data_IF_707951401615
#
_entry.id   IF_707951401615
#
_cell.length_a   1.000
_cell.length_b   1.000
_cell.length_c   1.000
_cell.angle_alpha   90.00
_cell.angle_beta   90.00
_cell.angle_gamma   90.00
#
_symmetry.space_group_name_H-M   'P 1'
#
loop_
_entity.id
_entity.type
_entity.pdbx_description
1 polymer ?
#
# COMPACT_ATOMS: atom_id res chain seq x y z
N UNK A 1 -24.28 -8.45 37.22
CA UNK A 1 -22.78 -8.40 37.44
C UNK A 1 -21.84 -8.81 35.86
N UNK A 2 -22.53 -9.57 34.72
CA UNK A 2 -22.28 -9.40 33.76
C UNK A 2 -21.81 -8.43 32.58
N UNK A 3 -23.02 -7.18 32.76
CA UNK A 3 -22.68 -6.39 31.89
C UNK A 3 -22.26 -5.46 32.47
N UNK A 4 -21.40 -5.04 33.80
CA UNK A 4 -20.45 -4.57 34.00
C UNK A 4 -18.90 -4.62 33.92
N UNK A 5 -18.50 -6.19 33.51
CA UNK A 5 -17.18 -6.47 33.09
C UNK A 5 -17.58 -6.07 31.51
N UNK A 6 -18.47 -6.45 30.65
CA UNK A 6 -17.98 -5.56 29.21
C UNK A 6 -18.36 -4.26 29.13
N UNK A 7 -19.02 -3.80 29.58
CA UNK A 7 -18.87 -2.39 29.99
C UNK A 7 -17.31 -1.90 29.96
N UNK A 8 -16.68 -2.27 30.82
CA UNK A 8 -15.30 -1.93 31.74
C UNK A 8 -14.55 -2.21 30.35
N UNK A 9 -14.41 -3.07 29.80
CA UNK A 9 -13.85 -3.79 28.27
C UNK A 9 -13.97 -3.01 27.35
N UNK A 10 -15.37 -2.13 27.15
CA UNK A 10 -15.72 -1.38 26.24
C UNK A 10 -14.63 0.08 26.07
N UNK A 11 -15.05 0.33 27.85
CA UNK A 11 -14.18 1.92 28.52
C UNK A 11 -12.56 1.86 27.80
N UNK A 12 -12.20 0.41 28.27
CA UNK A 12 -10.63 0.12 28.17
C UNK A 12 -10.28 0.47 26.86
N UNK A 13 -11.06 -0.57 26.32
CA UNK A 13 -10.49 -0.67 24.84
C UNK A 13 -10.58 1.16 23.85
N UNK A 14 -11.99 1.59 24.02
CA UNK A 14 -11.66 3.29 23.39
C UNK A 14 -10.83 4.02 24.52
N UNK A 15 -10.49 3.88 25.42
CA UNK A 15 -9.59 4.74 26.04
C UNK A 15 -8.21 4.28 25.38
N UNK A 16 -8.05 3.23 25.40
CA UNK A 16 -6.50 3.25 24.64
C UNK A 16 -6.71 3.45 22.81
N UNK A 17 -7.77 3.53 22.17
CA UNK A 17 -7.69 3.83 20.62
C UNK A 17 -7.48 5.20 20.66
N UNK A 18 -8.43 5.63 22.23
CA UNK A 18 -7.56 7.29 22.34
C UNK A 18 -6.51 7.78 22.45
N UNK A 19 -5.81 7.18 23.17
CA UNK A 19 -4.21 7.22 23.03
C UNK A 19 -3.57 7.01 22.48
N UNK A 20 -3.60 6.08 21.20
CA UNK A 20 -3.48 5.71 20.29
C UNK A 20 -3.90 6.55 18.88
N UNK A 21 -4.75 7.20 18.94
CA UNK A 21 -5.29 8.58 18.19
C UNK A 21 -4.85 9.79 18.80
N UNK A 22 -3.94 9.97 19.31
CA UNK A 22 -3.91 11.06 20.15
C UNK A 22 -2.12 10.80 20.16
N UNK A 23 -1.55 9.90 20.41
CA UNK A 23 -0.18 9.42 20.11
C UNK A 23 0.57 10.14 18.35
N UNK A 24 -0.78 9.46 18.07
CA UNK A 24 -0.11 9.72 16.21
C UNK A 24 -0.32 11.15 16.08
N UNK A 25 -1.59 12.04 16.73
CA UNK A 25 -1.98 13.08 16.28
C UNK A 25 -0.64 14.23 16.65
N UNK A 26 -0.34 13.74 17.94
CA UNK A 26 0.91 14.45 18.49
C UNK A 26 2.12 14.16 17.96
N UNK A 27 2.64 12.95 17.06
CA UNK A 27 4.03 12.82 16.40
C UNK A 27 3.36 14.29 15.08
N UNK A 28 2.56 14.10 14.45
CA UNK A 28 2.04 14.90 13.09
C UNK A 28 2.25 16.45 13.33
N UNK A 29 2.01 16.88 15.14
CA UNK A 29 2.50 18.30 15.56
C UNK A 29 3.76 18.54 15.74
N UNK A 30 4.55 17.62 15.91
CA UNK A 30 5.87 17.80 16.75
C UNK A 30 7.11 18.13 15.20
N UNK A 31 6.61 17.72 14.01
CA UNK A 31 7.13 17.72 12.73
C UNK A 31 7.71 18.96 12.58
N UNK A 32 6.83 20.29 12.79
CA UNK A 32 7.20 21.51 12.33
C UNK A 32 8.90 22.04 12.90
N UNK A 33 9.75 21.86 13.53
CA UNK A 33 10.97 21.86 14.19
C UNK A 33 12.68 21.15 13.47
N UNK A 34 12.35 19.78 13.16
CA UNK A 34 13.60 19.48 12.36
C UNK A 34 13.41 19.16 11.07
N UNK A 35 13.29 20.14 10.01
CA UNK A 35 13.93 20.20 8.76
C UNK A 35 15.39 19.37 8.22
N UNK A 36 14.73 18.03 8.41
CA UNK A 36 15.48 17.31 7.86
C UNK A 36 15.29 17.20 6.28
N UNK A 37 16.95 17.58 5.56
CA UNK A 37 16.93 18.00 4.43
C UNK A 37 16.54 16.60 3.33
N UNK A 38 15.03 16.59 3.10
CA UNK A 38 14.55 15.92 2.03
C UNK A 38 13.63 16.70 0.75
N UNK A 39 14.66 16.61 -0.05
CA UNK A 39 14.13 17.06 -1.52
C UNK A 39 13.72 16.39 -2.81
N UNK A 40 12.74 17.00 -3.58
CA UNK A 40 12.20 16.38 -4.31
C UNK A 40 13.40 16.58 -5.60
N UNK A 41 13.49 15.89 -6.51
CA UNK A 41 14.79 15.60 -7.56
C UNK A 41 13.21 15.48 -9.01
N UNK A 42 13.14 17.64 -9.04
CA UNK A 42 11.96 17.09 -10.04
C UNK A 42 12.84 17.59 -11.33
N UNK A 43 13.62 18.61 -11.43
CA UNK A 43 14.72 19.36 -12.30
C UNK A 43 15.97 18.25 -12.33
N UNK A 44 16.31 18.71 -14.11
CA UNK A 44 17.49 17.50 -14.81
C UNK A 44 16.97 16.42 -14.92
N UNK A 45 16.02 16.61 -15.79
CA UNK A 45 15.39 15.06 -16.30
C UNK A 45 15.68 15.37 -17.46
N UNK A 46 15.85 14.21 -18.75
CA UNK A 46 15.57 14.03 -20.29
C UNK A 46 15.44 12.62 -20.34
N UNK A 47 14.99 12.41 -21.69
CA UNK A 47 14.64 11.02 -22.32
C UNK A 47 15.68 11.49 -23.79
N UNK A 48 16.29 10.04 -24.10
CA UNK A 48 16.64 10.45 -25.45
C UNK A 48 15.55 9.37 -26.04
N UNK A 49 15.37 10.29 -27.28
CA UNK A 49 14.35 10.27 -28.24
C UNK A 49 15.12 10.06 -29.51
N UNK A 50 15.33 9.03 -30.78
CA UNK A 50 15.48 9.13 -31.39
C UNK A 50 17.08 9.55 -31.71
N UNK A 51 18.14 9.38 -30.32
CA UNK A 51 19.57 9.83 -30.77
C UNK A 51 19.52 11.47 -29.97
N UNK A 52 18.38 12.36 -30.06
CA UNK A 52 18.02 13.70 -29.20
C UNK A 52 17.70 13.55 -28.05
N UNK A 53 18.42 14.74 -27.11
CA UNK A 53 18.01 14.67 -25.91
C UNK A 53 16.95 15.50 -25.73
N UNK A 54 15.51 15.40 -24.95
CA UNK A 54 14.76 15.75 -24.94
C UNK A 54 14.82 16.17 -23.31
N UNK A 55 14.27 17.55 -23.11
CA UNK A 55 14.28 17.56 -21.67
C UNK A 55 13.09 17.64 -20.95
N UNK A 56 12.64 16.75 -19.98
CA UNK A 56 11.45 16.07 -19.54
C UNK A 56 11.05 17.17 -17.54
N UNK A 57 10.12 17.47 -17.43
CA UNK A 57 9.91 17.67 -16.15
C UNK A 57 8.59 16.53 -15.35
N UNK A 58 8.95 16.40 -14.24
CA UNK A 58 8.45 15.62 -13.58
C UNK A 58 7.59 16.52 -12.56
N UNK A 59 6.78 15.84 -12.52
CA UNK A 59 5.91 14.49 -12.78
C UNK A 59 5.44 14.46 -14.48
N UNK A 60 5.94 13.37 -14.94
CA UNK A 60 5.46 13.20 -16.44
C UNK A 60 4.95 11.89 -16.59
N UNK A 61 4.18 11.78 -17.61
CA UNK A 61 3.32 10.96 -17.75
C UNK A 61 3.21 10.35 -19.86
N UNK A 62 3.73 9.28 -19.52
CA UNK A 62 3.80 8.65 -21.09
C UNK A 62 3.00 7.33 -21.21
N UNK A 63 2.57 7.00 -22.68
CA UNK A 63 1.46 5.61 -22.86
C UNK A 63 2.71 4.97 -23.47
N UNK A 64 2.38 3.58 -22.58
CA UNK A 64 3.50 2.32 -22.37
C UNK A 64 2.70 1.32 -23.20
N UNK A 65 3.32 0.16 -24.53
CA UNK A 65 3.08 -0.59 -24.76
C UNK A 65 3.48 -1.72 -23.74
N UNK A 66 2.59 -2.95 -23.46
CA UNK A 66 3.35 -3.91 -22.83
C UNK A 66 4.48 -3.97 -22.93
N UNK A 67 5.65 -4.21 -21.81
CA UNK A 67 7.34 -4.67 -21.89
C UNK A 67 8.19 -3.60 -22.47
N UNK A 68 7.09 -2.61 -22.89
CA UNK A 68 7.98 -1.49 -23.64
C UNK A 68 8.62 -0.86 -22.15
N UNK A 69 10.30 -0.46 -22.98
CA UNK A 69 10.96 0.29 -21.65
C UNK A 69 11.13 1.81 -22.13
N UNK A 70 11.15 2.77 -21.18
CA UNK A 70 11.18 4.04 -21.07
C UNK A 70 12.30 4.38 -20.10
N UNK A 71 13.20 4.93 -20.51
CA UNK A 71 14.61 5.22 -19.87
C UNK A 71 14.53 6.65 -19.48
N UNK A 72 14.69 7.08 -18.48
CA UNK A 72 15.10 8.28 -17.93
C UNK A 72 15.90 8.83 -17.33
N UNK A 73 16.46 9.78 -17.48
CA UNK A 73 17.88 9.75 -17.44
C UNK A 73 18.34 11.56 -16.16
N UNK A 74 18.49 11.40 -15.05
CA UNK A 74 19.19 12.71 -14.25
C UNK A 74 20.76 13.03 -14.39
N UNK A 75 20.81 14.32 -14.82
CA UNK A 75 22.43 15.13 -14.55
C UNK A 75 22.40 16.13 -13.53
N UNK A 76 21.29 16.25 -12.90
CA UNK A 76 20.93 17.08 -11.31
C UNK A 76 22.07 16.98 -10.09
N UNK A 77 22.43 15.39 -10.19
CA UNK A 77 22.85 14.62 -9.19
C UNK A 77 24.53 15.24 -8.88
N UNK A 78 24.78 15.74 -8.07
CA UNK A 78 26.01 15.55 -7.33
C UNK A 78 26.79 14.83 -5.97
N UNK A 79 28.18 14.68 -6.09
CA UNK A 79 29.10 14.27 -5.91
C UNK A 79 28.37 14.50 -3.94
N UNK A 80 27.97 16.11 -3.70
CA UNK A 80 27.35 16.06 -2.16
C UNK A 80 25.81 15.44 -2.10
N UNK A 81 25.52 14.52 -3.14
CA UNK A 81 24.08 13.89 -2.41
C UNK A 81 24.93 12.16 -1.83
N UNK A 82 26.02 11.95 -2.05
CA UNK A 82 26.51 10.51 -1.84
C UNK A 82 26.19 10.33 -0.41
N UNK A 83 25.76 9.00 -0.40
CA UNK A 83 25.36 8.14 0.86
C UNK A 83 23.97 8.52 1.04
N UNK A 84 23.09 10.00 0.21
CA UNK A 84 22.08 9.53 0.65
C UNK A 84 20.81 8.70 -0.27
N UNK A 85 19.76 8.39 0.58
CA UNK A 85 18.86 7.46 -0.11
C UNK A 85 18.07 8.90 -1.48
N UNK A 86 17.82 8.08 -2.33
CA UNK A 86 16.94 8.04 -3.49
C UNK A 86 15.50 7.24 -3.20
N UNK A 87 14.08 7.77 -3.04
CA UNK A 87 13.65 7.10 -3.22
C UNK A 87 12.50 7.32 -4.64
N UNK A 88 12.17 6.15 -4.88
CA UNK A 88 11.27 6.62 -5.91
C UNK A 88 9.42 5.52 -5.78
N UNK A 89 8.53 5.59 -6.26
CA UNK A 89 7.93 5.28 -5.87
C UNK A 89 7.10 5.22 -7.35
N UNK A 90 6.04 3.75 -7.70
CA UNK A 90 5.54 3.45 -9.06
C UNK A 90 4.70 2.31 -8.62
N UNK A 91 3.65 2.59 -10.04
CA UNK A 91 2.41 1.68 -9.97
C UNK A 91 2.71 1.00 -10.99
N UNK A 92 1.82 -0.34 -11.01
CA UNK A 92 1.63 -1.44 -11.94
C UNK A 92 3.32 -1.35 -13.28
N UNK A 93 4.47 -1.58 -12.62
CA UNK A 93 5.62 -1.11 -13.57
C UNK A 93 6.61 -2.00 -13.10
N UNK A 94 7.83 -2.49 -13.63
CA UNK A 94 8.88 -2.51 -13.10
C UNK A 94 9.92 -1.32 -12.98
N UNK A 95 11.33 -1.71 -12.64
CA UNK A 95 11.94 -0.42 -12.35
C UNK A 95 13.12 -0.84 -11.86
N UNK A 96 14.36 -0.38 -12.81
CA UNK A 96 15.39 -0.31 -12.92
C UNK A 96 16.17 0.69 -12.53
N UNK A 97 17.07 0.96 -11.46
CA UNK A 97 17.89 2.44 -11.11
C UNK A 97 19.33 1.93 -11.01
N UNK A 98 20.31 2.77 -11.64
CA UNK A 98 21.49 2.96 -12.26
C UNK A 98 22.19 3.98 -12.12
N UNK A 99 23.35 4.25 -11.87
CA UNK A 99 24.41 4.94 -12.01
C UNK A 99 25.11 4.47 -12.89
N UNK A 100 25.51 5.40 -13.76
CA UNK A 100 26.56 4.47 -14.89
C UNK A 100 26.62 3.24 -15.70
N UNK A 101 27.18 2.26 -15.03
CA UNK A 101 27.08 1.28 -15.34
C UNK A 101 26.68 0.34 -13.85
N UNK A 102 26.63 1.29 -12.92
CA UNK A 102 26.11 0.45 -11.62
C UNK A 102 24.65 0.10 -11.38
N UNK A 103 24.33 -1.28 -11.58
CA UNK A 103 23.09 -1.15 -10.92
C UNK A 103 22.70 -1.09 -9.34
N UNK A 104 21.91 -0.53 -9.04
CA UNK A 104 21.45 -0.09 -7.32
C UNK A 104 20.13 -1.22 -7.60
N UNK A 105 19.29 -1.06 -8.21
CA UNK A 105 17.75 -1.52 -7.64
C UNK A 105 17.33 -1.98 -8.94
N UNK A 106 16.58 -2.97 -8.37
CA UNK A 106 16.00 -3.60 -10.17
C UNK A 106 15.01 -4.72 -9.00
N UNK A 107 13.62 -4.49 -10.13
CA UNK A 107 12.42 -4.94 -9.45
C UNK A 107 12.05 -5.81 -11.23
N UNK A 108 12.51 -6.91 -10.62
CA UNK A 108 11.95 -8.00 -11.86
C UNK A 108 10.37 -8.71 -11.85
N UNK A 109 9.90 -8.38 -13.34
CA UNK A 109 8.84 -9.18 -13.53
C UNK A 109 8.98 -10.83 -13.07
N UNK A 110 9.67 -11.54 -12.80
CA UNK A 110 10.48 -12.90 -12.42
C UNK A 110 9.83 -13.00 -10.96
N UNK A 111 9.83 -11.88 -10.24
CA UNK A 111 9.07 -12.17 -9.14
C UNK A 111 7.69 -12.51 -8.57
N UNK A 112 6.62 -11.99 -10.03
CA UNK A 112 5.33 -12.69 -10.29
C UNK A 112 5.31 -13.82 -11.14
N UNK A 113 4.24 -14.75 -10.92
CA UNK A 113 3.82 -15.71 -11.79
C UNK A 113 3.82 -14.74 -13.17
N UNK A 114 4.20 -15.76 -14.02
CA UNK A 114 4.54 -14.97 -15.77
C UNK A 114 3.27 -14.86 -16.82
N UNK A 115 2.55 -14.75 -15.78
CA UNK A 115 1.01 -14.40 -16.41
C UNK A 115 0.76 -12.68 -15.64
N UNK A 116 1.23 -12.52 -14.25
CA UNK A 116 0.71 -11.23 -13.52
C UNK A 116 0.76 -9.83 -14.30
N UNK A 117 -0.52 -9.61 -14.17
CA UNK A 117 -0.99 -8.48 -14.91
C UNK A 117 -0.72 -7.11 -13.69
N UNK A 118 -1.25 -7.34 -12.78
CA UNK A 118 -1.22 -6.57 -11.48
C UNK A 118 0.57 -6.44 -10.75
N UNK A 119 1.19 -5.58 -10.86
CA UNK A 119 2.58 -5.46 -10.31
C UNK A 119 2.77 -4.44 -9.37
N UNK A 120 1.50 -3.86 -9.00
CA UNK A 120 1.12 -3.39 -7.56
C UNK A 120 1.97 -2.39 -7.37
N UNK A 121 1.86 -1.61 -6.56
CA UNK A 121 2.59 -0.24 -5.99
C UNK A 121 4.17 -0.56 -5.38
N UNK A 122 4.98 0.24 -6.26
CA UNK A 122 6.42 0.01 -5.92
C UNK A 122 6.92 0.90 -4.73
N UNK A 123 7.66 0.82 -4.20
CA UNK A 123 8.65 1.84 -3.98
C UNK A 123 9.92 1.27 -3.39
N UNK A 124 10.55 2.11 -3.90
CA UNK A 124 12.62 1.85 -4.14
C UNK A 124 12.98 2.66 -3.42
N UNK A 125 13.62 2.50 -2.36
CA UNK A 125 14.51 3.04 -1.44
C UNK A 125 15.92 2.76 -1.86
N UNK A 126 17.08 3.83 -2.45
CA UNK A 126 18.30 3.02 -2.46
C UNK A 126 19.07 4.33 -2.19
N UNK A 127 20.69 3.48 -1.73
CA UNK A 127 21.75 4.05 -0.72
C UNK A 127 22.35 4.64 -2.23
N UNK A 128 22.69 5.92 -2.61
CA UNK A 128 23.53 6.94 -3.59
C UNK A 128 24.91 6.47 -2.93
N UNK A 129 25.38 5.58 -4.26
CA UNK A 129 26.67 5.49 -3.91
C UNK A 129 27.59 6.76 -4.22
N UNK A 130 29.24 6.46 -3.87
CA UNK A 130 30.14 7.62 -4.10
C UNK A 130 30.77 8.12 -5.24
N UNK A 131 30.18 7.35 -6.01
CA UNK A 131 30.26 7.34 -7.88
C UNK A 131 29.34 8.49 -8.13
N UNK A 132 28.42 9.01 -7.15
CA UNK A 132 27.40 9.67 -7.87
C UNK A 132 27.60 11.23 -7.95
N UNK A 133 27.40 12.07 -9.24
CA UNK A 133 27.39 12.72 -9.59
C UNK A 133 28.56 13.09 -10.94
N UNK A 134 29.43 11.42 -10.82
CA UNK A 134 30.51 11.20 -12.06
C UNK A 134 29.29 11.03 -13.44
N UNK A 135 28.15 10.38 -12.90
CA UNK A 135 27.73 9.51 -14.10
C UNK A 135 25.98 10.20 -13.92
N UNK A 136 25.09 9.92 -14.66
CA UNK A 136 24.07 10.60 -14.53
C UNK A 136 23.02 9.36 -14.11
N UNK A 137 22.00 9.77 -13.09
CA UNK A 137 21.20 8.75 -13.06
C UNK A 137 20.62 8.24 -13.94
N UNK A 138 20.05 6.84 -14.09
CA UNK A 138 19.33 6.31 -15.21
C UNK A 138 18.10 5.58 -14.57
N UNK A 139 17.28 6.06 -15.09
CA UNK A 139 16.17 5.05 -14.44
C UNK A 139 15.53 4.20 -15.46
N UNK A 140 14.82 3.41 -15.44
CA UNK A 140 14.68 2.14 -16.62
C UNK A 140 13.51 1.58 -15.73
N UNK A 141 12.00 2.26 -16.97
CA UNK A 141 10.56 1.33 -16.22
C UNK A 141 9.96 0.43 -17.28
N UNK A 142 9.91 -0.73 -16.83
CA UNK A 142 9.00 -1.48 -18.08
C UNK A 142 7.81 -1.48 -17.83
N UNK A 143 7.05 -1.08 -19.35
CA UNK A 143 5.47 -0.81 -18.64
C UNK A 143 4.85 -1.94 -18.93
N UNK A 144 3.27 -1.95 -17.94
CA UNK A 144 2.11 -2.58 -18.61
C UNK A 144 1.34 -1.38 -19.47
N UNK A 145 0.59 -2.31 -20.37
CA UNK A 145 -0.54 -1.63 -21.08
C UNK A 145 -1.17 -0.59 -20.94
N UNK A 146 -0.74 1.13 -21.05
CA UNK A 146 -1.39 1.86 -20.65
C UNK A 146 -0.81 3.07 -20.57
N UNK A 147 -1.34 3.77 -19.77
CA UNK A 147 -0.58 5.33 -19.02
C UNK A 147 -0.11 5.15 -17.98
N UNK A 148 1.58 5.00 -18.03
CA UNK A 148 2.50 5.80 -16.63
C UNK A 148 2.47 6.73 -16.52
N UNK A 149 3.13 7.34 -15.06
CA UNK A 149 3.12 8.21 -14.48
C UNK A 149 4.28 8.06 -13.67
N UNK A 150 4.80 8.77 -13.88
CA UNK A 150 6.57 9.13 -13.04
C UNK A 150 6.21 9.85 -12.07
N UNK A 151 6.51 9.54 -11.21
CA UNK A 151 6.39 10.89 -9.70
C UNK A 151 8.04 11.18 -9.46
N UNK A 152 8.33 12.15 -9.56
CA UNK A 152 9.44 12.64 -8.98
C UNK A 152 10.25 12.07 -7.99
N UNK A 153 11.18 11.41 -7.88
CA UNK A 153 12.05 10.62 -6.60
C UNK A 153 11.83 12.02 -5.85
N UNK A 154 11.85 11.16 -4.11
CA UNK A 154 12.67 12.32 -3.59
C UNK A 154 14.49 11.86 -2.87
N UNK A 155 14.95 12.42 -2.59
CA UNK A 155 16.13 12.46 -2.33
C UNK A 155 16.59 13.02 -0.53
N UNK A 156 16.96 12.20 0.01
CA UNK A 156 17.53 12.67 1.44
C UNK A 156 18.22 11.74 2.47
N UNK A 157 18.33 12.09 3.54
CA UNK A 157 18.83 11.08 4.58
C UNK A 157 17.97 10.17 4.39
N UNK A 158 18.33 8.70 4.72
CA UNK A 158 17.42 7.48 5.39
C UNK A 158 15.86 8.08 6.24
N UNK A 159 16.68 8.69 7.27
CA UNK A 159 15.66 9.21 8.51
C UNK A 159 14.58 10.24 7.72
N UNK A 160 15.14 10.70 7.39
CA UNK A 160 14.13 11.77 6.41
C UNK A 160 12.93 11.73 5.28
N UNK A 161 13.68 10.09 4.48
CA UNK A 161 12.97 9.73 3.70
C UNK A 161 11.99 8.91 4.48
N UNK A 162 12.17 7.90 5.63
CA UNK A 162 11.41 7.28 6.32
C UNK A 162 10.31 7.98 7.21
N UNK A 163 10.47 9.34 7.22
CA UNK A 163 9.87 10.42 8.51
C UNK A 163 8.62 10.85 7.53
N UNK A 164 9.29 11.51 6.24
CA UNK A 164 8.25 12.16 4.63
C UNK A 164 7.14 10.98 4.78
N UNK A 165 7.64 9.44 4.23
CA UNK A 165 6.67 8.43 3.74
C UNK A 165 5.63 8.59 5.15
N UNK A 166 6.21 8.42 5.80
CA UNK A 166 5.33 7.99 7.71
C UNK A 166 4.50 9.41 7.31
N UNK A 167 4.87 10.34 7.11
CA UNK A 167 4.06 12.04 7.14
C UNK A 167 2.65 11.64 6.08
N UNK A 168 3.21 11.72 5.63
CA UNK A 168 2.56 11.27 3.94
C UNK A 168 1.18 9.97 4.10
N UNK A 169 1.24 9.23 4.93
CA UNK A 169 0.67 7.93 5.30
C UNK A 169 0.40 7.85 6.61
N UNK A 170 0.17 9.17 7.35
CA UNK A 170 -0.17 9.48 8.80
C UNK A 170 -1.90 9.01 8.23
N UNK A 171 -2.34 9.57 7.92
CA UNK A 171 -4.14 9.51 7.81
C UNK A 171 -4.34 8.44 7.25
N UNK A 172 -3.54 7.79 6.99
CA UNK A 172 -3.57 6.06 6.68
C UNK A 172 -3.52 4.90 7.71
N UNK A 173 -2.05 5.43 8.39
CA UNK A 173 -2.36 5.06 9.37
C UNK A 173 -3.17 5.42 10.64
N UNK A 174 -3.56 6.15 10.71
CA UNK A 174 -4.91 6.53 11.57
C UNK A 174 -5.94 5.14 11.44
N UNK A 175 -6.23 5.32 9.81
CA UNK A 175 -7.37 4.90 9.72
C UNK A 175 -7.41 2.89 9.64
N UNK A 176 -5.71 2.54 9.17
CA UNK A 176 -5.75 1.29 9.95
C UNK A 176 -6.01 1.09 11.17
N UNK A 177 -4.93 1.55 12.33
CA UNK A 177 -5.23 1.66 13.41
C UNK A 177 -6.60 1.09 14.14
N UNK A 178 -7.72 2.12 13.69
CA UNK A 178 -8.78 2.77 13.81
C UNK A 178 -9.63 1.47 13.42
N UNK A 179 -9.35 0.81 12.52
CA UNK A 179 -10.03 -0.38 11.81
C UNK A 179 -9.87 -1.63 12.28
N UNK A 180 -8.10 -1.90 12.42
CA UNK A 180 -8.19 -3.17 13.10
C UNK A 180 -8.68 -3.18 14.58
N UNK A 181 -8.19 -2.19 15.42
CA UNK A 181 -8.66 -2.21 16.51
C UNK A 181 -10.11 -2.06 17.00
N UNK A 182 -10.37 -1.57 16.24
CA UNK A 182 -12.16 -1.73 16.09
C UNK A 182 -12.75 -3.29 15.82
N UNK A 183 -12.04 -3.85 15.02
CA UNK A 183 -12.32 -5.05 14.05
C UNK A 183 -12.18 -5.66 15.19
N UNK A 184 -10.42 -5.86 15.67
CA UNK A 184 -9.84 -6.57 17.11
C UNK A 184 -11.42 -6.99 18.58
N UNK A 185 -11.57 -5.84 18.79
CA UNK A 185 -12.78 -5.31 19.58
C UNK A 185 -13.83 -5.90 19.39
N UNK A 186 -14.61 -5.95 17.79
CA UNK A 186 -15.49 -6.78 17.83
C UNK A 186 -15.23 -7.98 17.73
N UNK A 187 -14.14 -8.59 17.34
CA UNK A 187 -14.05 -9.78 17.58
C UNK A 187 -14.21 -10.52 19.30
N UNK A 188 -13.28 -9.40 20.20
CA UNK A 188 -13.27 -10.24 21.44
C UNK A 188 -14.56 -9.94 22.06
N UNK A 189 -15.46 -9.47 21.80
CA UNK A 189 -16.84 -9.55 22.02
C UNK A 189 -17.45 -10.59 21.68
N UNK A 190 -17.51 -11.09 19.94
CA UNK A 190 -17.83 -12.26 19.80
C UNK A 190 -17.29 -13.43 20.62
N UNK A 191 -16.48 -13.58 20.73
CA UNK A 191 -15.76 -14.47 21.47
C UNK A 191 -16.34 -14.60 22.72
N UNK A 192 -16.29 -13.41 23.62
CA UNK A 192 -16.63 -13.28 25.12
C UNK A 192 -18.62 -13.84 24.90
N UNK A 193 -19.10 -13.40 23.68
CA UNK A 193 -20.41 -14.02 23.69
C UNK A 193 -20.60 -15.00 23.70
N UNK A 194 -19.77 -15.67 22.62
CA UNK A 194 -20.13 -17.18 22.33
C UNK A 194 -19.72 -18.27 23.49
N UNK A 195 -18.65 -17.41 24.11
CA UNK A 195 -18.14 -18.47 25.61
C UNK A 195 -19.41 -18.34 26.61
N UNK A 196 -20.24 -17.80 26.81
CA UNK A 196 -21.25 -17.59 27.03
C UNK A 196 -22.70 -17.99 26.72
N UNK A 197 -22.64 -18.69 25.47
CA UNK A 197 -23.59 -19.32 24.59
C UNK A 197 -24.81 -18.19 23.82
N UNK A 198 -24.30 -16.79 23.93
CA UNK A 198 -24.79 -16.26 23.02
C UNK A 198 -24.59 -16.06 21.62
N UNK A 199 -25.06 -15.97 20.91
CA UNK A 199 -25.22 -16.77 19.75
C UNK A 199 -25.30 -15.13 18.63
N UNK A 200 -24.58 -14.04 18.45
CA UNK A 200 -24.92 -12.82 17.77
C UNK A 200 -23.59 -13.20 16.77
N UNK A 201 -24.01 -13.20 15.63
CA UNK A 201 -22.88 -13.62 14.37
C UNK A 201 -22.62 -12.17 14.25
N UNK A 202 -23.07 -11.48 13.81
CA UNK A 202 -23.31 -9.46 13.48
C UNK A 202 -22.12 -9.07 14.22
N UNK A 203 -21.42 -9.47 15.65
CA UNK A 203 -19.95 -8.89 15.89
C UNK A 203 -19.20 -9.84 15.24
N UNK A 204 -19.13 -10.70 14.41
CA UNK A 204 -18.35 -11.50 14.01
C UNK A 204 -17.60 -11.01 12.33
N UNK A 205 -19.34 -10.80 11.94
CA UNK A 205 -19.49 -10.45 10.53
C UNK A 205 -18.76 -8.49 10.95
N UNK A 206 -18.87 -8.30 11.35
CA UNK A 206 -18.02 -6.23 11.22
C UNK A 206 -16.99 -6.63 11.94
N UNK A 207 -16.28 -7.63 13.21
CA UNK A 207 -14.89 -7.72 12.95
C UNK A 207 -14.21 -8.18 11.74
N UNK A 208 -14.47 -9.39 10.83
CA UNK A 208 -14.15 -9.73 9.79
C UNK A 208 -14.13 -8.86 8.73
N UNK A 209 -15.45 -7.99 8.73
CA UNK A 209 -15.06 -6.51 7.19
C UNK A 209 -14.03 -5.70 7.95
N UNK A 210 -13.98 -5.30 9.56
CA UNK A 210 -13.39 -4.30 9.83
C UNK A 210 -11.26 -5.00 9.70
N UNK A 211 -11.41 -6.35 9.77
CA UNK A 211 -9.86 -6.70 9.84
C UNK A 211 -9.25 -6.38 8.46
N UNK A 212 -10.49 -7.25 7.58
CA UNK A 212 -10.53 -6.91 6.15
C UNK A 212 -9.85 -5.86 5.58
N UNK A 213 -10.98 -4.71 5.90
CA UNK A 213 -10.63 -3.61 5.74
C UNK A 213 -9.17 -2.74 5.98
N UNK A 214 -8.68 -3.05 7.07
CA UNK A 214 -7.54 -2.15 8.07
C UNK A 214 -6.57 -3.24 6.80
N UNK A 215 -6.38 -4.50 6.78
CA UNK A 215 -5.62 -5.45 6.46
C UNK A 215 -5.28 -4.60 4.57
N UNK A 216 -6.51 -4.32 4.30
CA UNK A 216 -6.48 -4.03 2.63
C UNK A 216 -6.00 -2.45 2.61
N UNK A 217 -6.06 -1.31 3.53
CA UNK A 217 -5.56 -0.44 3.71
C UNK A 217 -4.31 -0.50 4.01
N UNK A 218 -3.14 -1.29 4.65
CA UNK A 218 -2.67 -1.23 5.44
C UNK A 218 -1.34 -1.65 4.23
N UNK A 219 -2.08 -2.79 2.98
CA UNK A 219 -1.22 -3.24 2.16
C UNK A 219 -1.24 -2.37 1.34
N UNK A 220 -2.54 -1.78 0.84
CA UNK A 220 -2.78 -0.70 -0.36
C UNK A 220 -1.98 0.68 0.38
N UNK A 221 -1.32 1.27 1.57
CA UNK A 221 -0.58 2.24 1.94
C UNK A 221 0.79 2.25 1.52
N UNK A 222 1.11 0.96 1.25
CA UNK A 222 3.22 0.83 0.60
C UNK A 222 4.10 0.80 1.95
N UNK A 223 3.37 1.22 3.07
CA UNK A 223 4.34 0.88 4.46
C UNK A 223 5.20 -0.19 4.72
N UNK A 224 4.33 -1.17 4.79
CA UNK A 224 4.66 -2.62 4.43
C UNK A 224 6.34 -2.73 3.81
N UNK A 225 6.01 -2.22 2.78
CA UNK A 225 7.42 -2.07 1.46
C UNK A 225 8.58 -1.73 2.29
N UNK A 226 8.67 -0.68 2.64
CA UNK A 226 9.91 0.12 4.01
C UNK A 226 10.83 -1.15 4.21
N UNK A 227 9.56 -2.28 5.19
CA UNK A 227 10.59 -3.33 5.50
C UNK A 227 10.36 -4.78 4.84
N UNK A 228 9.83 -5.00 4.05
CA UNK A 228 9.53 -6.44 3.38
C UNK A 228 9.19 -6.24 1.69
N UNK A 229 10.50 -6.73 0.88
CA UNK A 229 10.38 -6.14 -0.59
C UNK A 229 9.59 -7.11 -0.85
N UNK A 230 8.66 -7.74 -0.36
CA UNK A 230 8.16 -8.78 -0.63
C UNK A 230 6.68 -7.83 -1.75
N UNK A 231 7.12 -7.35 -3.01
CA UNK A 231 5.89 -6.36 -3.59
C UNK A 231 4.41 -7.46 -3.94
N UNK A 232 5.10 -8.53 -4.35
CA UNK A 232 4.10 -9.20 -5.47
C UNK A 232 2.87 -9.68 -4.20
N UNK A 233 4.08 -10.72 -2.94
CA UNK A 233 3.01 -11.06 -1.88
C UNK A 233 1.62 -9.80 -1.24
N UNK A 234 2.31 -8.59 -1.05
CA UNK A 234 1.31 -7.72 -0.41
C UNK A 234 -0.04 -7.30 -1.40
N UNK A 235 0.58 -6.63 -2.87
CA UNK A 235 -0.47 -6.97 -3.80
C UNK A 235 -1.62 -8.32 -3.42
N UNK A 236 -0.67 -9.36 -3.61
CA UNK A 236 -1.83 -10.38 -3.32
C UNK A 236 -3.07 -9.96 -2.53
N UNK A 237 -2.08 -10.32 -0.92
CA UNK A 237 -3.08 -9.76 0.48
C UNK A 237 -4.05 -8.68 -0.15
N UNK A 238 -3.71 -7.69 -0.81
CA UNK A 238 -4.08 -6.43 -0.96
C UNK A 238 -5.92 -6.87 -1.77
N UNK A 239 -5.45 -7.49 -2.83
CA UNK A 239 -6.38 -8.09 -3.97
C UNK A 239 -7.53 -8.74 -3.46
N UNK A 240 -6.89 -9.72 -2.60
CA UNK A 240 -7.83 -10.49 -1.42
C UNK A 240 -8.45 -10.12 -0.54
N UNK A 241 -8.22 -9.19 0.57
CA UNK A 241 -8.22 -8.14 1.52
C UNK A 241 -9.79 -7.43 0.93
N UNK A 242 -9.64 -6.85 0.21
CA UNK A 242 -10.22 -5.95 -1.01
C UNK A 242 -11.39 -6.79 -1.69
N UNK A 243 -11.48 -8.16 -2.14
CA UNK A 243 -12.52 -8.93 -2.89
C UNK A 243 -13.45 -9.56 -1.64
N UNK A 244 -12.82 -10.48 -0.31
CA UNK A 244 -13.30 -10.88 0.60
C UNK A 244 -14.37 -9.97 1.08
N UNK A 245 -13.73 -8.62 1.87
CA UNK A 245 -14.43 -7.72 2.67
C UNK A 245 -15.99 -7.67 2.23
N UNK A 246 -16.66 -7.52 0.92
CA UNK A 246 -17.73 -8.04 0.79
C UNK A 246 -18.43 -8.97 0.99
N UNK A 247 -17.98 -9.72 1.44
CA UNK A 247 -18.72 -10.94 1.98
C UNK A 247 -19.04 -10.77 3.49
N UNK A 248 -18.44 -10.49 4.45
CA UNK A 248 -18.78 -10.22 5.59
C UNK A 248 -19.61 -9.19 5.79
N UNK A 249 -19.44 -8.03 4.97
CA UNK A 249 -20.57 -7.22 5.08
C UNK A 249 -21.86 -7.42 4.65
N UNK A 250 -22.52 -8.13 3.54
CA UNK A 250 -23.44 -9.10 3.04
C UNK A 250 -24.09 -9.58 3.84
N UNK A 251 -23.17 -9.99 5.07
CA UNK A 251 -23.64 -11.28 6.51
C UNK A 251 -23.97 -10.48 7.18
N UNK A 252 -23.62 -9.60 7.43
CA UNK A 252 -23.99 -8.45 8.43
C UNK A 252 -25.17 -7.85 7.92
N UNK A 253 -25.86 -7.22 6.91
CA UNK A 253 -26.75 -7.12 6.20
C UNK A 253 -28.15 -7.97 6.54
N UNK A 254 -27.92 -9.57 6.39
CA UNK A 254 -28.48 -10.84 5.68
C UNK A 254 -28.86 -10.80 7.56
N UNK A 255 -28.17 -10.88 8.46
CA UNK A 255 -27.95 -11.38 9.76
C UNK A 255 -29.62 -9.61 10.96
N UNK A 256 -29.40 -8.36 10.04
CA UNK A 256 -29.47 -7.67 10.76
C UNK A 256 -31.54 -7.47 9.84
N UNK A 257 -31.54 -7.90 8.23
CA UNK A 257 -32.82 -7.48 7.93
C UNK A 257 -33.87 -8.81 8.30
N UNK A 258 -35.20 -8.33 8.23
CA UNK A 258 -36.37 -9.28 8.47
C UNK A 258 -36.39 -10.43 7.18
N UNK A 259 -36.65 -10.87 8.07
CA UNK A 259 -37.07 -12.66 7.11
C UNK A 259 -37.50 -12.55 5.73
N UNK A 260 -38.66 -11.41 5.07
CA UNK A 260 -39.48 -11.67 4.14
C UNK A 260 -38.21 -10.64 3.55
N UNK A 261 -37.29 -9.80 3.92
CA UNK A 261 -36.41 -8.83 2.44
C UNK A 261 -34.74 -9.80 2.50
N UNK A 262 -35.03 -10.99 3.43
CA UNK A 262 -33.61 -11.76 3.22
C UNK A 262 -33.29 -12.57 2.02
N UNK A 263 -33.98 -12.59 0.88
CA UNK A 263 -33.60 -12.89 -0.39
C UNK A 263 -33.24 -12.34 -1.59
N UNK A 264 -32.85 -11.27 -0.91
CA UNK A 264 -31.76 -10.37 -1.84
C UNK A 264 -30.38 -10.25 -1.25
N UNK A 265 -30.07 -9.92 -0.05
CA UNK A 265 -28.76 -9.94 1.05
C UNK A 265 -28.28 -11.75 0.54
N UNK A 266 -29.17 -12.97 0.73
CA UNK A 266 -28.82 -14.49 0.13
C UNK A 266 -28.46 -14.70 -1.37
N UNK A 267 -29.14 -13.30 -2.07
CA UNK A 267 -28.43 -13.86 -3.88
C UNK A 267 -27.18 -13.18 -3.77
N UNK A 268 -26.77 -11.68 -2.61
CA UNK A 268 -26.12 -11.22 -3.41
C UNK A 268 -24.38 -11.66 -2.30
N UNK A 269 -24.75 -13.20 -1.34
CA UNK A 269 -23.99 -13.77 -0.80
C UNK A 269 -23.89 -14.53 -1.91
N UNK A 270 -24.55 -15.66 -2.30
CA UNK A 270 -24.20 -16.22 -3.48
C UNK A 270 -23.42 -15.61 -4.46
N UNK A 271 -23.76 -14.39 -5.02
CA UNK A 271 -22.98 -13.73 -6.19
C UNK A 271 -21.36 -13.69 -5.71
N UNK A 272 -21.24 -12.96 -4.21
CA UNK A 272 -19.70 -12.96 -3.88
C UNK A 272 -19.24 -14.32 -3.84
N UNK A 273 -19.70 -15.41 -3.19
CA UNK A 273 -18.89 -16.20 -2.96
C UNK A 273 -18.59 -16.95 -4.67
N UNK A 274 -19.44 -16.77 -5.26
CA UNK A 274 -19.46 -17.10 -6.95
C UNK A 274 -17.77 -16.52 -7.47
N UNK A 275 -18.47 -15.33 -7.41
CA UNK A 275 -17.50 -14.51 -7.82
C UNK A 275 -15.94 -14.69 -7.06
N UNK A 276 -15.84 -14.61 -5.78
CA UNK A 276 -14.85 -14.87 -5.15
C UNK A 276 -14.18 -16.63 -5.90
N UNK A 277 -14.77 -17.44 -5.63
CA UNK A 277 -14.42 -18.93 -6.35
C UNK A 277 -14.11 -18.45 -7.66
N UNK A 278 -14.90 -17.87 -8.66
CA UNK A 278 -14.18 -17.99 -9.92
C UNK A 278 -12.73 -16.71 -9.75
N UNK A 279 -12.17 -15.42 -9.51
CA UNK A 279 -11.71 -14.94 -9.09
C UNK A 279 -10.56 -15.83 -8.58
N UNK A 280 -10.05 -16.62 -7.69
CA UNK A 280 -9.62 -17.33 -7.01
C UNK A 280 -9.16 -18.64 -8.40
N UNK A 281 -10.48 -19.04 -8.71
CA UNK A 281 -9.67 -20.14 -9.91
C UNK A 281 -9.02 -19.64 -11.07
N UNK A 282 -9.17 -18.85 -11.65
CA UNK A 282 -9.00 -17.73 -12.25
C UNK A 282 -7.17 -16.95 -11.84
N UNK A 283 -6.92 -16.82 -11.00
CA UNK A 283 -6.20 -15.83 -10.30
C UNK A 283 -5.00 -17.73 -10.19
N UNK A 284 -5.50 -18.39 -10.12
CA UNK A 284 -4.73 -19.81 -9.44
C UNK A 284 -4.13 -20.46 -10.74
N UNK A 285 -5.41 -20.58 -12.24
CA UNK A 285 -4.58 -20.96 -13.61
C UNK A 285 -4.13 -20.42 -14.26
N UNK A 286 -4.48 -19.17 -13.89
CA UNK A 286 -3.82 -18.12 -15.07
C UNK A 286 -3.00 -17.19 -14.54
N UNK A 287 -2.82 -16.76 -13.20
CA UNK A 287 -1.85 -15.75 -13.15
C UNK A 287 -2.21 -14.17 -13.52
N UNK A 288 -4.00 -13.78 -12.98
CA UNK A 288 -4.14 -13.16 -13.55
C UNK A 288 -5.13 -11.98 -12.33
#
# INVERSE_FOLDING_TARGET
MKKSVLHRITELLAVILLVVLSLCLAESFCESNFQENVSTLGNGWYQIHNGEREEITLPFTANCANGEKITLYNNALTSADAGLVLSADGVDYGLEIWIGDQLLYHYEESSFPKNEQMKGKLRADVQLPDTVGQEPLRIEFTGVTGKIRFSAPLIGSNQGIVRQHLADSAFSLVMILLMMGLGMMALVIFLYMHHHKILEWRFLDTAAFLLLCGLWCLTDSGIFQMYAQYTALWCLISFYAFMLMAIPMVHFVKNTVREEARWLPDLFCILFYVNAGLQGTIHLLWGI
#
